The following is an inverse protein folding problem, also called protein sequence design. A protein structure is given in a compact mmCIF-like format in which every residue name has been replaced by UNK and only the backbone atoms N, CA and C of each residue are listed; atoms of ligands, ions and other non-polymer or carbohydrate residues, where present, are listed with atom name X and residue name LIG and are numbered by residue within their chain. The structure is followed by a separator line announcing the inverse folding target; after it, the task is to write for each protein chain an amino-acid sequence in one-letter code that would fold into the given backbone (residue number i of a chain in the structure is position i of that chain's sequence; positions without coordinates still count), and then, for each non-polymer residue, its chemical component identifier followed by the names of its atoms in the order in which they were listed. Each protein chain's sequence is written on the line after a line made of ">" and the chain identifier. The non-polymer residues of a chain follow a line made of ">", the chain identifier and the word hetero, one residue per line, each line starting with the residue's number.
data_IF_924483690623
#
_entry.id   IF_924483690623
#
_cell.length_a   1.000
_cell.length_b   1.000
_cell.length_c   1.000
_cell.angle_alpha   90.00
_cell.angle_beta   90.00
_cell.angle_gamma   90.00
#
_symmetry.space_group_name_H-M   'P 1'
#
loop_
_entity.id
_entity.type
_entity.pdbx_description
1 polymer ?
#
# COMPACT_ATOMS: atom_id res chain seq x y z
N UNK A 1 -7.88 -0.19 -6.48
CA UNK A 1 -8.70 1.44 -6.76
C UNK A 1 -7.60 1.96 -6.34
N UNK A 2 -7.20 3.00 -7.44
CA UNK A 2 -5.96 3.87 -7.61
C UNK A 2 -6.84 5.45 -7.38
N UNK A 3 -6.58 6.24 -6.20
CA UNK A 3 -6.73 7.47 -6.41
C UNK A 3 -5.93 8.22 -6.91
N UNK A 4 -5.75 9.66 -7.20
CA UNK A 4 -5.09 10.43 -7.66
C UNK A 4 -3.25 10.79 -7.33
N UNK A 5 -2.22 10.30 -8.20
CA UNK A 5 -0.87 11.02 -7.87
C UNK A 5 -0.67 9.77 -6.61
N UNK A 6 -0.30 8.57 -7.46
CA UNK A 6 0.34 7.31 -7.36
C UNK A 6 1.70 6.86 -7.48
N UNK A 7 2.30 6.73 -7.06
CA UNK A 7 3.67 6.37 -7.42
C UNK A 7 4.04 5.41 -7.14
N UNK A 8 4.47 4.28 -8.26
CA UNK A 8 4.90 2.85 -8.11
C UNK A 8 6.43 2.96 -8.61
N UNK A 9 7.45 2.96 -7.74
CA UNK A 9 8.97 2.78 -8.38
C UNK A 9 9.52 1.87 -7.95
N UNK A 10 10.09 0.85 -8.80
CA UNK A 10 10.85 -0.45 -8.38
C UNK A 10 12.09 0.12 -8.12
N UNK A 11 12.96 0.82 -8.70
CA UNK A 11 14.20 1.48 -9.26
C UNK A 11 14.25 2.22 -8.63
N UNK A 12 15.49 3.14 -8.32
CA UNK A 12 16.31 4.72 -7.62
C UNK A 12 16.59 5.17 -9.50
N UNK A 13 16.97 4.40 -10.37
CA UNK A 13 17.18 4.82 -11.44
C UNK A 13 18.67 4.52 -11.88
N UNK A 14 19.36 5.49 -10.51
CA UNK A 14 20.52 5.72 -10.73
C UNK A 14 21.27 5.37 -9.67
N UNK A 15 22.91 4.80 -9.85
CA UNK A 15 23.33 3.68 -8.72
C UNK A 15 23.86 4.48 -8.04
N UNK A 16 23.75 4.16 -6.26
CA UNK A 16 24.24 4.25 -5.34
C UNK A 16 25.48 3.19 -5.20
N UNK A 17 26.33 3.44 -4.76
CA UNK A 17 27.57 2.40 -3.99
C UNK A 17 28.78 2.76 -2.98
N UNK A 18 28.57 2.39 -2.76
CA UNK A 18 30.05 2.06 -1.38
C UNK A 18 31.05 2.80 -1.92
N UNK A 19 31.52 4.03 -1.43
CA UNK A 19 32.82 4.54 -1.95
C UNK A 19 34.46 3.87 -2.17
N UNK A 20 34.31 3.20 -1.11
CA UNK A 20 35.34 2.12 -0.80
C UNK A 20 35.56 1.17 -1.16
N UNK A 21 34.60 0.33 -1.74
CA UNK A 21 34.59 -0.84 -2.45
C UNK A 21 34.10 -0.93 -3.52
N UNK A 22 33.25 -0.03 -4.30
CA UNK A 22 32.32 -0.33 -5.28
C UNK A 22 31.36 -0.87 -5.25
N UNK A 23 30.82 -1.52 -4.30
CA UNK A 23 29.81 -2.46 -3.93
C UNK A 23 28.31 -1.52 -4.13
N UNK A 24 27.79 -2.18 -4.99
CA UNK A 24 26.22 -1.42 -5.44
C UNK A 24 25.46 -1.71 -4.05
N UNK A 25 24.64 -0.60 -3.45
CA UNK A 25 24.07 -0.52 -2.67
C UNK A 25 22.63 -0.56 -2.91
N UNK A 26 21.63 -0.34 -4.07
CA UNK A 26 20.77 0.16 -4.48
C UNK A 26 20.07 -0.18 -5.89
N UNK A 27 19.96 -1.92 -5.87
CA UNK A 27 19.51 -2.67 -6.99
C UNK A 27 17.78 -2.65 -6.84
N UNK A 28 17.59 -2.78 -8.18
CA UNK A 28 15.70 -2.49 -8.30
C UNK A 28 15.66 -3.43 -7.66
N UNK A 29 14.61 -3.79 -7.06
CA UNK A 29 13.03 -4.61 -6.28
C UNK A 29 12.17 -4.75 -7.05
N UNK A 30 11.23 -5.82 -7.52
CA UNK A 30 9.80 -5.74 -7.32
C UNK A 30 9.09 -5.32 -6.63
N UNK A 31 8.26 -4.95 -6.85
CA UNK A 31 6.84 -4.27 -6.06
C UNK A 31 5.77 -5.52 -6.21
N UNK A 32 4.90 -6.30 -5.75
CA UNK A 32 4.37 -7.04 -5.84
C UNK A 32 2.90 -6.00 -4.96
N UNK A 33 1.76 -6.43 -5.64
CA UNK A 33 0.38 -5.68 -4.71
C UNK A 33 -0.64 -6.45 -5.67
N UNK A 34 -1.23 -6.92 -4.18
CA UNK A 34 -2.58 -7.68 -3.73
C UNK A 34 -3.71 -7.90 -4.57
N UNK A 35 -4.92 -8.51 -4.03
CA UNK A 35 -5.93 -8.33 -5.32
C UNK A 35 -7.08 -7.32 -4.11
N UNK A 36 -7.41 -6.59 -4.83
CA UNK A 36 -8.54 -5.68 -3.99
C UNK A 36 -8.37 -4.68 -2.93
N UNK A 37 -6.84 -4.06 -3.57
CA UNK A 37 -5.97 -2.89 -2.93
C UNK A 37 -6.93 -2.02 -3.28
N UNK A 38 -7.17 -0.28 -2.20
CA UNK A 38 -7.27 0.73 -1.89
C UNK A 38 -6.12 1.61 -1.73
N UNK A 39 -5.25 2.14 -3.13
CA UNK A 39 -4.31 3.20 -2.63
C UNK A 39 -4.95 4.51 -2.87
N UNK A 40 -5.02 5.23 -1.62
CA UNK A 40 -5.46 6.71 -1.24
C UNK A 40 -4.83 7.72 -2.01
N UNK A 41 -4.79 9.33 -2.14
CA UNK A 41 -4.26 10.00 -3.05
C UNK A 41 -2.65 9.87 -2.11
N UNK A 42 -1.85 10.82 -3.28
CA UNK A 42 -0.33 10.36 -2.73
C UNK A 42 0.45 9.65 -2.39
N UNK A 43 -0.02 8.55 -2.40
CA UNK A 43 0.48 6.98 -2.20
C UNK A 43 2.20 6.66 -2.94
N UNK A 44 2.95 6.44 -1.99
CA UNK A 44 3.96 6.25 -2.78
C UNK A 44 4.50 4.94 -2.38
N UNK A 45 4.73 3.44 -3.71
CA UNK A 45 5.30 2.26 -3.84
C UNK A 45 6.05 2.27 -4.26
N UNK A 46 7.25 2.17 -3.09
CA UNK A 46 8.51 1.70 -3.22
C UNK A 46 9.28 -0.15 -3.72
N UNK A 47 10.21 -0.06 -4.42
CA UNK A 47 11.11 -1.01 -4.40
C UNK A 47 11.02 -1.92 -3.20
N UNK A 48 10.53 -3.44 -3.66
CA UNK A 48 10.82 -4.66 -2.51
C UNK A 48 9.47 -4.03 -1.60
N UNK A 49 8.22 -3.67 -2.04
CA UNK A 49 7.06 -3.60 -1.65
C UNK A 49 6.64 -4.91 -1.93
N UNK A 50 5.99 -5.27 -0.69
CA UNK A 50 4.77 -6.33 -0.95
C UNK A 50 3.34 -6.04 -0.51
N UNK A 51 2.34 -5.93 -1.21
CA UNK A 51 0.53 -5.42 -0.45
C UNK A 51 0.11 -7.02 -0.50
N UNK A 52 -0.53 -6.98 0.53
CA UNK A 52 -1.21 -8.12 0.49
C UNK A 52 -2.75 -7.57 -0.20
N UNK A 53 -3.49 -8.87 0.29
CA UNK A 53 -4.83 -8.56 -0.46
C UNK A 53 -6.11 -7.77 0.65
N UNK A 54 -6.91 -6.98 0.01
CA UNK A 54 -7.76 -6.66 0.95
C UNK A 54 -7.16 -5.11 1.52
N UNK A 55 -6.50 -4.45 1.09
CA UNK A 55 -5.78 -3.58 2.32
C UNK A 55 -6.02 -2.23 1.57
N UNK A 56 -6.31 -1.45 2.52
CA UNK A 56 -6.25 0.21 2.58
C UNK A 56 -4.99 0.59 2.77
N UNK A 57 -4.59 1.37 1.97
CA UNK A 57 -3.40 2.83 2.09
C UNK A 57 -3.95 3.98 1.88
N UNK A 58 -3.88 4.47 3.85
CA UNK A 58 -4.03 5.57 3.54
C UNK A 58 -3.32 6.62 2.59
N UNK A 59 -3.89 7.93 2.36
CA UNK A 59 -3.66 9.07 2.17
C UNK A 59 -2.02 9.25 2.21
N UNK A 60 -1.05 10.09 1.54
CA UNK A 60 0.14 10.57 1.80
C UNK A 60 0.84 9.21 2.11
N UNK A 61 0.78 7.93 2.13
CA UNK A 61 1.77 7.22 2.87
C UNK A 61 3.05 6.65 1.82
N UNK A 62 3.92 6.34 2.59
CA UNK A 62 5.07 6.02 1.51
C UNK A 62 5.23 4.15 2.26
N UNK A 63 4.97 3.36 1.30
CA UNK A 63 5.43 1.79 1.27
C UNK A 63 6.33 1.72 0.90
N UNK A 64 7.71 1.17 2.20
CA UNK A 64 8.56 1.00 1.54
C UNK A 64 9.19 -0.45 2.04
N UNK A 65 8.59 -1.63 2.18
CA UNK A 65 9.02 -3.23 2.73
C UNK A 65 7.62 -3.47 2.60
N UNK A 66 8.17 -5.21 2.88
CA UNK A 66 7.45 -6.11 2.01
C UNK A 66 5.82 -6.28 3.56
N UNK A 67 4.55 -6.18 3.24
CA UNK A 67 3.55 -6.14 4.22
C UNK A 67 3.11 -8.00 3.69
N UNK A 68 4.21 -9.01 3.33
CA UNK A 68 3.66 -10.39 2.76
C UNK A 68 3.01 -10.53 3.96
N UNK A 69 1.73 -11.73 3.88
CA UNK A 69 0.89 -12.00 4.44
C UNK A 69 0.01 -10.97 5.62
N UNK A 70 0.00 -9.73 5.00
CA UNK A 70 -0.72 -8.75 5.90
C UNK A 70 -1.71 -8.64 5.03
N UNK A 71 -2.79 -9.17 5.60
CA UNK A 71 -3.91 -9.19 4.65
C UNK A 71 -4.94 -8.38 5.60
N UNK A 72 -6.06 -7.97 4.71
CA UNK A 72 -7.29 -7.29 5.51
C UNK A 72 -6.62 -6.03 6.71
N UNK A 73 -6.10 -5.13 6.43
CA UNK A 73 -5.14 -4.46 6.73
C UNK A 73 -5.05 -2.95 6.84
N UNK A 74 -5.45 -1.71 7.16
CA UNK A 74 -5.28 -0.13 7.08
C UNK A 74 -3.47 -0.04 7.10
N UNK A 75 -2.70 0.30 6.13
CA UNK A 75 -1.16 0.55 5.93
C UNK A 75 -1.01 2.02 6.17
N UNK A 76 -0.51 2.92 6.58
CA UNK A 76 -0.47 4.38 6.83
C UNK A 76 1.07 4.69 7.27
N UNK A 77 1.23 6.24 6.94
CA UNK A 77 2.69 6.89 7.51
C UNK A 77 3.12 6.98 6.75
N UNK A 78 4.89 7.10 6.51
CA UNK A 78 6.15 7.59 6.20
C UNK A 78 6.98 7.32 7.33
N UNK A 79 7.72 5.87 6.92
CA UNK A 79 7.09 5.01 6.43
C UNK A 79 5.91 4.08 6.69
N UNK A 80 5.23 3.47 5.90
CA UNK A 80 3.88 2.78 6.00
C UNK A 80 4.05 1.87 6.86
N UNK A 81 3.27 1.61 8.12
CA UNK A 81 2.79 0.83 9.23
C UNK A 81 1.68 0.00 9.55
N UNK A 82 1.45 -0.56 9.99
CA UNK A 82 -0.41 -1.26 9.97
C UNK A 82 -0.98 -0.61 11.15
N UNK A 83 -1.92 0.34 10.54
CA UNK A 83 -2.55 1.08 11.85
C UNK A 83 -3.80 0.46 11.83
N UNK A 84 -4.43 -0.71 11.58
CA UNK A 84 -5.42 -1.66 11.48
C UNK A 84 -5.28 -2.71 11.48
N UNK A 85 -5.69 -3.93 12.06
CA UNK A 85 -6.32 -5.48 11.43
C UNK A 85 -8.07 -5.55 11.13
N UNK A 86 -8.15 -6.52 10.37
CA UNK A 86 -8.95 -7.01 10.50
C UNK A 86 -10.19 -6.38 10.23
N UNK A 87 -9.88 -5.65 8.36
CA UNK A 87 -10.86 -4.40 7.86
C UNK A 87 -11.17 -5.23 6.50
N UNK A 88 -12.26 -4.53 5.77
CA UNK A 88 -12.49 -4.41 4.74
C UNK A 88 -12.68 -3.46 3.91
N UNK A 89 -12.88 -3.33 2.69
CA UNK A 89 -13.35 -2.37 2.02
C UNK A 89 -14.90 -2.30 0.84
N UNK A 90 -15.56 -1.13 0.71
CA UNK A 90 -15.95 -1.31 -0.68
C UNK A 90 -16.09 0.06 -1.01
N UNK A 91 -16.42 0.02 -2.46
CA UNK A 91 -17.13 0.73 -3.24
C UNK A 91 -18.09 1.74 -3.06
N UNK A 92 -18.67 1.15 -1.88
CA UNK A 92 -20.06 2.00 -1.56
C UNK A 92 -19.69 3.34 -0.17
N UNK A 93 -20.49 4.14 -0.56
CA UNK A 93 -19.97 5.42 0.08
C UNK A 93 -21.04 4.74 2.17
N UNK A 94 -19.99 4.95 3.02
CA UNK A 94 -20.34 4.81 4.66
C UNK A 94 -22.03 4.59 4.41
N UNK A 95 -22.28 5.63 3.76
CA UNK A 95 -23.87 5.87 4.24
C UNK A 95 -24.68 4.54 3.44
N UNK A 96 -24.50 4.29 2.01
CA UNK A 96 -25.10 2.98 1.08
C UNK A 96 -24.73 2.07 2.36
N UNK A 97 -23.96 1.79 2.21
CA UNK A 97 -23.10 0.91 3.79
C UNK A 97 -24.12 0.29 5.29
N UNK A 98 -24.40 1.69 5.32
CA UNK A 98 -25.29 1.38 6.81
C UNK A 98 -26.84 1.32 6.23
N UNK A 99 -27.62 1.93 5.31
CA UNK A 99 -28.76 1.34 4.72
C UNK A 99 -28.96 -0.11 4.33
N UNK A 100 -27.79 -0.68 4.18
CA UNK A 100 -27.61 -1.97 3.52
C UNK A 100 -27.96 -2.98 4.82
N UNK A 101 -26.97 -2.70 6.00
CA UNK A 101 -27.05 -2.85 6.88
C UNK A 101 -28.66 -2.87 7.86
N UNK A 102 -29.25 -1.42 7.89
CA UNK A 102 -30.23 -1.08 8.48
C UNK A 102 -31.27 -2.27 7.59
N UNK A 103 -31.53 -2.71 6.38
CA UNK A 103 -32.29 -3.41 5.65
C UNK A 103 -32.17 -5.01 5.62
N UNK A 104 -30.97 -5.39 6.38
CA UNK A 104 -30.79 -6.86 6.22
C UNK A 104 -30.97 -6.77 8.32
N UNK A 105 -31.08 -5.87 8.65
CA UNK A 105 -31.86 -5.93 10.30
C UNK A 105 -33.14 -5.70 10.81
N UNK A 106 -34.03 -5.74 9.03
CA UNK A 106 -35.58 -6.10 9.34
C UNK A 106 -35.71 -7.06 8.57
#
# INVERSE_FOLDING_TARGET
>A
MFSEDILIYPTDVHTIYDQSTGELLNLGKPITIGNHVWCNRDVKILKGSVVGNDVVIAANSLVNKSFFNDNNVILGGQPAKILKRNINWSRETPWEYLQKQNRQAL
#
